data_IF_651136223992
#
_entry.id   IF_651136223992
#
_cell.length_a   1.000
_cell.length_b   1.000
_cell.length_c   1.000
_cell.angle_alpha   90.00
_cell.angle_beta   90.00
_cell.angle_gamma   90.00
#
_symmetry.space_group_name_H-M   'P 1'
#
loop_
_entity.id
_entity.type
_entity.pdbx_description
1 polymer ?
#
# COMPACT_ATOMS: atom_id res chain seq x y z
N UNK A 1 -1.96 12.50 19.46
CA UNK A 1 -1.90 10.80 20.44
C UNK A 1 0.23 10.30 20.21
N UNK A 2 0.61 10.11 21.51
CA UNK A 2 2.42 10.94 21.53
C UNK A 2 2.97 9.44 20.16
N UNK A 3 3.36 9.85 19.71
CA UNK A 3 4.88 9.04 18.67
C UNK A 3 5.59 8.85 19.15
N UNK A 4 5.03 7.03 19.57
CA UNK A 4 6.70 6.65 20.58
C UNK A 4 7.54 6.59 19.65
N UNK A 5 8.83 6.71 19.52
CA UNK A 5 9.98 6.15 18.80
C UNK A 5 9.53 4.34 18.16
N UNK A 6 10.14 3.74 17.22
CA UNK A 6 9.95 2.67 16.90
C UNK A 6 11.04 2.01 17.58
N UNK A 7 11.61 2.23 18.28
CA UNK A 7 12.78 1.60 19.19
C UNK A 7 12.65 1.51 20.42
N UNK A 8 10.85 2.31 20.89
CA UNK A 8 11.03 1.96 21.85
C UNK A 8 9.77 1.19 22.15
N UNK A 9 9.05 0.84 20.85
CA UNK A 9 8.29 -0.63 20.89
C UNK A 9 8.95 -1.65 20.84
N UNK A 10 9.80 -1.87 19.71
CA UNK A 10 11.14 -3.12 19.59
C UNK A 10 11.28 -3.40 21.10
N UNK A 11 11.53 -2.72 22.07
CA UNK A 11 12.63 -2.98 23.56
C UNK A 11 11.65 -3.16 24.68
N UNK A 12 10.04 -2.29 24.42
CA UNK A 12 9.55 -2.72 25.81
C UNK A 12 8.46 -3.42 25.89
N UNK A 13 8.24 -4.13 27.06
CA UNK A 13 7.10 -5.20 27.07
C UNK A 13 5.90 -4.48 26.67
N UNK A 14 5.34 -3.65 27.03
CA UNK A 14 4.21 -2.79 26.84
C UNK A 14 3.56 -2.33 25.44
N UNK A 15 5.49 -2.08 24.85
CA UNK A 15 5.59 -2.08 23.14
C UNK A 15 5.18 -2.67 22.56
N UNK A 16 5.53 -4.16 22.95
CA UNK A 16 5.08 -5.49 21.97
C UNK A 16 3.88 -5.43 22.42
N UNK A 17 2.81 -5.57 23.83
CA UNK A 17 2.03 -6.02 24.19
C UNK A 17 1.05 -4.85 23.19
N UNK A 18 1.16 -3.48 23.17
CA UNK A 18 0.64 -2.52 22.02
C UNK A 18 0.85 -3.05 20.18
N UNK A 19 1.80 -3.64 20.16
CA UNK A 19 1.94 -3.80 18.53
C UNK A 19 1.03 -5.03 18.63
N UNK A 20 1.36 -6.34 19.84
CA UNK A 20 0.51 -7.83 19.27
C UNK A 20 -1.15 -7.09 19.54
N UNK A 21 -1.66 -6.31 20.44
CA UNK A 21 -3.40 -5.88 20.31
C UNK A 21 -3.57 -5.25 19.45
N UNK A 22 -2.12 -4.40 18.22
CA UNK A 22 -2.16 -3.45 17.27
C UNK A 22 -2.62 -4.94 15.85
N UNK A 23 -1.97 -5.44 16.08
CA UNK A 23 -1.90 -6.68 14.97
C UNK A 23 -3.12 -7.43 15.14
N UNK A 24 -3.36 -7.54 16.59
CA UNK A 24 -4.37 -8.39 16.57
C UNK A 24 -5.69 -7.61 16.20
N UNK A 25 -5.83 -6.41 16.61
CA UNK A 25 -7.02 -5.94 15.83
C UNK A 25 -7.41 -5.86 14.60
N UNK A 26 -5.96 -6.08 13.75
CA UNK A 26 -6.15 -5.90 12.71
C UNK A 26 -6.41 -7.71 11.66
N UNK A 27 -6.22 -8.68 12.91
CA UNK A 27 -5.89 -10.05 12.21
C UNK A 27 -7.56 -10.88 12.80
N UNK A 28 -8.80 -9.68 12.93
CA UNK A 28 -10.17 -10.39 13.20
C UNK A 28 -11.35 -10.29 12.71
N UNK A 29 -11.00 -9.45 10.91
CA UNK A 29 -11.85 -9.98 9.94
C UNK A 29 -11.65 -9.07 8.98
N UNK A 30 -11.53 -9.48 7.26
CA UNK A 30 -11.82 -8.36 6.81
C UNK A 30 -12.54 -7.75 6.09
N UNK A 31 -12.23 -6.35 6.08
CA UNK A 31 -12.92 -5.19 6.26
C UNK A 31 -13.16 -5.27 4.48
N UNK A 32 -14.50 -4.56 3.96
CA UNK A 32 -15.09 -3.91 2.43
C UNK A 32 -13.82 -3.33 1.73
N UNK A 33 -13.25 -2.85 2.44
CA UNK A 33 -11.77 -2.18 1.61
C UNK A 33 -10.75 -3.28 1.65
N UNK A 34 -10.70 -4.65 2.71
CA UNK A 34 -9.58 -5.27 2.08
C UNK A 34 -10.34 -6.25 1.24
N UNK A 35 -11.29 -6.39 1.25
CA UNK A 35 -12.03 -7.38 -0.07
C UNK A 35 -11.89 -6.39 -1.51
N UNK A 36 -12.41 -5.08 -1.66
CA UNK A 36 -12.03 -4.76 -2.65
C UNK A 36 -10.93 -4.44 -2.92
N UNK A 37 -9.69 -3.96 -2.24
CA UNK A 37 -8.24 -4.17 -2.60
C UNK A 37 -7.58 -5.33 -3.47
N UNK A 38 -8.13 -7.11 -3.03
CA UNK A 38 -7.56 -7.76 -2.97
C UNK A 38 -8.37 -8.25 -4.39
N UNK A 39 -9.47 -7.50 -4.66
CA UNK A 39 -10.31 -8.18 -5.79
C UNK A 39 -9.66 -7.44 -7.07
N UNK A 40 -8.95 -6.22 -6.46
CA UNK A 40 -8.60 -4.95 -7.64
C UNK A 40 -7.07 -5.60 -8.05
N UNK A 41 -6.46 -5.79 -7.00
CA UNK A 41 -5.32 -6.54 -7.09
C UNK A 41 -5.05 -7.83 -7.80
N UNK A 42 -5.96 -8.83 -7.69
CA UNK A 42 -6.26 -9.99 -8.59
C UNK A 42 -6.48 -9.99 -10.32
N UNK A 43 -7.55 -9.01 -10.43
CA UNK A 43 -8.01 -8.20 -11.38
C UNK A 43 -6.71 -7.83 -12.67
N UNK A 44 -6.07 -6.58 -11.99
CA UNK A 44 -4.95 -6.15 -12.28
C UNK A 44 -3.53 -7.40 -12.77
N UNK A 45 -3.35 -8.07 -11.79
CA UNK A 45 -2.27 -9.27 -12.14
C UNK A 45 -2.78 -10.05 -13.28
N UNK A 46 -3.78 -10.38 -13.03
CA UNK A 46 -4.72 -11.19 -14.48
C UNK A 46 -4.64 -10.58 -15.49
N UNK A 47 -4.49 -9.11 -15.65
CA UNK A 47 -4.59 -7.84 -16.86
C UNK A 47 -3.11 -8.15 -17.64
N UNK A 48 -2.24 -7.99 -16.48
CA UNK A 48 -1.08 -7.88 -16.23
C UNK A 48 -0.16 -9.33 -17.09
N UNK A 49 -0.52 -10.06 -16.67
CA UNK A 49 0.19 -11.33 -16.92
C UNK A 49 -0.95 -11.90 -18.94
N UNK A 50 -2.00 -11.64 -18.98
CA UNK A 50 -2.58 -11.78 -20.27
C UNK A 50 -1.64 -10.57 -21.03
N UNK A 51 -1.80 -9.18 -21.03
CA UNK A 51 -0.88 -8.50 -21.76
C UNK A 51 0.63 -9.19 -21.95
N UNK A 52 1.28 -9.31 -20.90
CA UNK A 52 2.54 -10.37 -21.04
C UNK A 52 2.76 -11.44 -22.07
N UNK A 53 1.68 -12.14 -21.80
CA UNK A 53 1.56 -13.56 -22.86
C UNK A 53 1.07 -12.88 -24.44
N UNK A 54 0.23 -12.08 -24.79
CA UNK A 54 -0.10 -11.48 -25.55
C UNK A 54 1.66 -10.69 -26.21
N UNK A 55 1.69 -9.89 -25.37
CA UNK A 55 3.09 -9.18 -26.19
C UNK A 55 3.99 -8.81 -24.53
N UNK A 56 5.05 -9.02 -24.53
CA UNK A 56 6.11 -8.56 -23.65
C UNK A 56 6.56 -7.03 -23.88
N UNK A 57 6.58 -6.56 -24.63
CA UNK A 57 6.72 -4.70 -24.58
C UNK A 57 5.58 -3.72 -24.05
N UNK A 58 4.63 -4.32 -24.88
CA UNK A 58 3.38 -3.72 -24.47
C UNK A 58 3.10 -3.80 -22.98
N UNK A 59 2.94 -4.70 -22.46
CA UNK A 59 3.26 -5.18 -21.02
C UNK A 59 3.97 -4.33 -20.17
N UNK A 60 5.13 -3.91 -20.15
CA UNK A 60 6.30 -2.89 -19.88
C UNK A 60 5.80 -1.50 -20.07
N UNK A 61 5.26 -1.34 -21.19
CA UNK A 61 4.63 0.40 -21.40
C UNK A 61 3.25 0.30 -20.26
N UNK A 62 2.29 -0.69 -20.65
CA UNK A 62 1.21 -0.63 -19.92
C UNK A 62 1.06 -1.27 -18.64
N UNK A 63 2.30 -1.23 -17.89
CA UNK A 63 2.26 -2.33 -16.55
C UNK A 63 1.35 -1.61 -15.61
N UNK A 64 0.48 -2.21 -15.08
CA UNK A 64 -0.61 -2.28 -14.11
C UNK A 64 -0.24 -2.11 -12.80
N UNK A 65 0.69 -2.56 -11.90
CA UNK A 65 1.51 -2.35 -10.52
C UNK A 65 2.94 -2.52 -10.60
N UNK A 66 3.56 -1.96 -9.87
CA UNK A 66 4.74 -2.37 -9.08
C UNK A 66 4.98 -3.42 -7.64
N UNK A 67 6.12 -3.55 -7.26
CA UNK A 67 5.98 -3.87 -5.81
C UNK A 67 7.42 -3.88 -5.65
N UNK A 68 7.36 -3.20 -3.83
CA UNK A 68 8.20 -3.32 -3.28
C UNK A 68 8.90 -1.63 -3.05
N UNK A 69 8.98 -0.88 -1.89
CA UNK A 69 9.21 0.36 -1.78
C UNK A 69 10.38 0.87 -2.70
N UNK A 70 11.10 0.62 -2.95
CA UNK A 70 12.27 1.39 -3.78
C UNK A 70 11.74 1.51 -5.10
N UNK A 71 11.46 0.62 -5.99
CA UNK A 71 10.10 0.02 -7.17
C UNK A 71 9.06 1.41 -7.30
N UNK A 72 8.47 1.21 -6.54
CA UNK A 72 7.34 2.44 -5.97
C UNK A 72 7.77 3.47 -5.68
N UNK A 73 9.20 3.94 -5.62
CA UNK A 73 9.48 5.32 -5.14
C UNK A 73 10.12 5.83 -6.68
N UNK A 74 10.54 4.73 -7.57
CA UNK A 74 10.85 5.20 -8.89
C UNK A 74 10.07 6.08 -9.71
N UNK A 75 8.74 4.82 -9.70
CA UNK A 75 7.48 4.73 -10.25
C UNK A 75 6.68 6.13 -10.27
N UNK A 76 6.68 6.53 -8.59
CA UNK A 76 6.03 7.88 -8.35
C UNK A 76 6.59 9.30 -8.60
N UNK A 77 7.66 8.53 -8.60
CA UNK A 77 9.08 10.16 -9.09
C UNK A 77 8.65 10.31 -10.98
N UNK A 78 8.34 9.51 -11.61
CA UNK A 78 8.12 9.06 -12.86
C UNK A 78 7.08 9.23 -13.51
N UNK A 79 6.09 10.32 -12.42
CA UNK A 79 4.44 10.69 -11.88
C UNK A 79 3.50 9.61 -13.08
N UNK A 80 3.63 8.10 -12.87
CA UNK A 80 2.82 7.41 -13.36
C UNK A 80 1.91 6.46 -12.37
N UNK A 81 1.73 6.72 -10.79
CA UNK A 81 1.69 6.26 -9.79
C UNK A 81 -0.06 7.24 -9.85
N UNK A 82 -1.07 6.04 -9.71
CA UNK A 82 -2.23 6.15 -9.54
C UNK A 82 -2.57 6.47 -7.65
N UNK A 83 -2.18 5.13 -7.19
CA UNK A 83 -2.25 4.69 -6.03
C UNK A 83 -1.08 3.80 -5.04
N UNK A 84 -1.25 4.26 -4.12
CA UNK A 84 -0.29 3.31 -3.11
C UNK A 84 -1.14 2.52 -2.49
N UNK A 85 -0.78 1.01 -2.43
CA UNK A 85 -1.75 -0.32 -1.35
C UNK A 85 -0.25 -0.14 -0.50
N UNK A 86 -0.59 -0.05 1.06
CA UNK A 86 0.50 -0.29 2.21
C UNK A 86 0.11 -1.47 2.65
N UNK A 87 0.44 -2.68 3.20
CA UNK A 87 0.33 -3.64 4.42
C UNK A 87 -0.02 -3.13 5.67
N UNK A 88 -1.23 -3.37 6.02
CA UNK A 88 -1.54 -2.56 7.32
C UNK A 88 -0.11 -2.95 8.73
N UNK A 89 0.24 -4.90 8.12
CA UNK A 89 1.48 -5.38 8.91
C UNK A 89 2.59 -5.03 8.83
N UNK A 90 2.95 -3.67 8.75
CA UNK A 90 4.18 -3.45 8.72
C UNK A 90 5.42 -3.85 9.49
N UNK A 91 6.59 -4.37 8.77
CA UNK A 91 7.33 -5.17 9.53
C UNK A 91 8.87 -4.83 9.50
N UNK A 92 9.99 -5.27 9.84
CA UNK A 92 11.25 -4.89 10.14
C UNK A 92 11.87 -4.29 8.47
N UNK A 93 11.35 -4.23 7.45
CA UNK A 93 11.63 -4.26 5.81
C UNK A 93 11.70 -2.69 6.18
N UNK A 94 10.41 -2.48 5.93
CA UNK A 94 9.98 -0.61 5.75
C UNK A 94 10.67 -0.30 7.30
N UNK A 95 10.23 -1.01 8.33
CA UNK A 95 11.32 0.14 9.78
C UNK A 95 13.01 0.01 9.56
N UNK A 96 13.46 -0.37 8.11
CA UNK A 96 15.19 -0.31 8.19
C UNK A 96 15.27 0.29 7.22
N UNK A 97 13.78 0.66 6.15
CA UNK A 97 14.16 1.59 4.92
C UNK A 97 13.11 3.05 5.47
N UNK A 98 13.46 3.59 6.76
CA UNK A 98 12.87 4.50 7.04
C UNK A 98 12.80 5.79 6.00
N UNK A 99 13.82 6.27 5.72
CA UNK A 99 13.81 7.41 5.08
C UNK A 99 13.00 7.19 3.93
N UNK A 100 13.53 6.23 2.73
CA UNK A 100 12.76 5.84 1.85
C UNK A 100 11.32 5.20 2.17
N UNK A 101 10.82 5.27 3.09
CA UNK A 101 9.42 5.35 3.24
C UNK A 101 8.75 6.72 3.44
N UNK A 102 9.48 7.27 4.27
CA UNK A 102 9.30 9.10 4.50
C UNK A 102 9.23 9.60 3.08
N UNK A 103 10.37 9.53 2.17
CA UNK A 103 10.31 9.95 1.22
C UNK A 103 9.17 9.53 0.04
N UNK A 104 8.53 8.48 -0.07
CA UNK A 104 7.58 7.96 -0.75
C UNK A 104 6.23 8.66 -0.07
N UNK A 105 5.99 9.02 1.07
CA UNK A 105 4.79 9.41 2.11
C UNK A 105 5.04 10.89 1.29
N UNK A 106 6.34 11.86 1.21
CA UNK A 106 6.14 12.97 1.07
C UNK A 106 5.68 13.30 -0.42
N UNK A 107 6.20 12.40 -1.19
CA UNK A 107 6.08 12.29 -2.62
C UNK A 107 4.17 12.40 -2.93
N UNK A 108 3.90 11.18 -2.51
CA UNK A 108 2.29 10.80 -2.24
C UNK A 108 1.32 12.04 -1.87
N UNK A 109 1.83 12.45 -1.00
CA UNK A 109 1.26 13.48 0.29
C UNK A 109 1.06 15.22 -0.86
N UNK A 110 2.35 15.73 -1.71
CA UNK A 110 2.41 16.56 -2.63
C UNK A 110 1.82 16.46 -3.64
N UNK A 111 1.66 15.48 -3.95
CA UNK A 111 0.87 14.76 -5.51
C UNK A 111 -0.16 14.79 -5.16
N UNK A 112 -0.88 14.50 -3.97
CA UNK A 112 -2.07 13.77 -3.82
C UNK A 112 -2.70 12.42 -3.72
N UNK A 113 -1.60 11.52 -3.96
CA UNK A 113 -1.49 10.19 -4.26
C UNK A 113 -2.15 9.37 -3.00
N UNK A 114 -3.46 8.77 -3.59
CA UNK A 114 -3.93 7.93 -2.43
C UNK A 114 -2.85 6.80 -1.42
N UNK A 115 -2.22 6.78 -0.27
CA UNK A 115 -2.25 5.83 0.80
C UNK A 115 -3.25 4.77 1.48
N UNK A 116 -3.80 3.85 0.57
CA UNK A 116 -4.26 2.70 1.17
C UNK A 116 -3.58 2.17 2.12
N UNK A 117 -4.18 2.35 3.37
CA UNK A 117 -3.51 0.85 3.95
C UNK A 117 -4.16 -0.26 4.12
N UNK A 118 -4.30 -1.28 3.74
CA UNK A 118 -5.11 -2.79 3.50
C UNK A 118 -4.47 -3.82 3.42
N UNK A 119 -5.48 -5.26 4.48
CA UNK A 119 -5.08 -6.15 4.50
C UNK A 119 -3.85 -6.54 4.78
N UNK A 120 -3.16 -7.64 4.63
CA UNK A 120 -1.50 -8.45 5.43
C UNK A 120 -0.79 -8.44 4.23
N UNK A 121 0.47 -8.04 4.16
CA UNK A 121 1.41 -8.52 3.00
C UNK A 121 1.66 -9.69 2.39
N UNK A 122 1.13 -10.49 3.23
CA UNK A 122 1.09 -12.02 2.64
C UNK A 122 -0.26 -11.99 1.85
N UNK A 123 -1.67 -11.71 1.93
CA UNK A 123 -2.44 -11.55 1.14
C UNK A 123 -2.10 -10.67 0.25
N UNK A 124 -2.24 -9.67 0.42
CA UNK A 124 -1.75 -8.75 -0.52
C UNK A 124 -0.50 -9.49 -1.70
N UNK A 125 0.46 -10.17 -1.31
CA UNK A 125 1.39 -10.90 -2.14
C UNK A 125 1.09 -11.99 -2.75
N UNK A 126 -0.01 -12.72 -2.16
CA UNK A 126 -0.67 -13.91 -2.50
C UNK A 126 -1.46 -13.63 -3.84
N UNK A 127 -2.26 -12.41 -3.72
CA UNK A 127 -3.68 -12.09 -5.05
C UNK A 127 -2.10 -11.40 -6.19
N UNK A 128 -1.08 -11.24 -5.82
CA UNK A 128 -0.28 -10.66 -7.00
C UNK A 128 0.42 -12.11 -7.53
N UNK A 129 0.42 -13.25 -6.44
CA UNK A 129 1.16 -14.32 -7.00
C UNK A 129 2.68 -14.09 -7.12
N UNK A 130 2.87 -13.33 -6.02
CA UNK A 130 4.69 -12.61 -5.58
C UNK A 130 5.34 -12.90 -4.71
N UNK A 131 6.50 -13.64 -4.91
CA UNK A 131 7.37 -13.72 -3.50
C UNK A 131 8.64 -12.82 -4.10
N UNK A 132 9.22 -12.57 -3.09
CA UNK A 132 8.83 -12.39 -1.91
C UNK A 132 7.84 -11.50 -1.26
N UNK A 133 7.42 -11.81 -0.31
CA UNK A 133 6.20 -11.18 0.00
C UNK A 133 6.31 -9.39 0.16
N UNK A 134 5.46 -8.58 -0.01
CA UNK A 134 5.80 -6.99 -0.32
C UNK A 134 4.76 -6.27 0.49
N UNK A 135 5.19 -5.25 1.13
CA UNK A 135 4.64 -4.14 2.20
C UNK A 135 4.01 -3.37 1.19
N UNK A 136 4.35 -2.83 0.04
CA UNK A 136 4.06 -2.11 -0.99
C UNK A 136 4.22 -2.15 -2.31
N UNK A 137 2.63 -1.75 -2.58
CA UNK A 137 2.48 -2.14 -4.10
C UNK A 137 2.01 -0.65 -4.78
N UNK A 138 2.32 -0.27 -6.38
CA UNK A 138 2.16 1.26 -6.56
C UNK A 138 1.25 0.38 -7.82
N UNK A 139 -0.20 1.27 -7.91
CA UNK A 139 -0.81 0.96 -9.18
C UNK A 139 -0.85 2.12 -9.94
N UNK A 140 -0.67 1.46 -11.29
CA UNK A 140 -0.71 2.20 -12.43
C UNK A 140 -1.36 2.52 -13.42
N UNK A 141 -1.83 1.61 -14.05
CA UNK A 141 -2.57 1.21 -14.92
C UNK A 141 -3.88 0.43 -14.91
N UNK A 142 -5.21 1.03 -14.78
CA UNK A 142 -6.14 -0.08 -14.29
C UNK A 142 -7.02 -0.36 -15.52
N UNK A 143 -7.11 0.30 -16.56
CA UNK A 143 -8.09 -0.24 -17.83
C UNK A 143 -8.60 -0.72 -17.82
N UNK A 144 -10.21 -0.39 -18.03
CA UNK A 144 -10.88 -1.27 -17.65
C UNK A 144 -11.68 -1.67 -15.97
N UNK A 145 -11.08 -1.58 -15.12
CA UNK A 145 -11.13 -1.75 -13.93
C UNK A 145 -11.36 -0.64 -12.53
N UNK A 146 -11.47 0.99 -13.74
CA UNK A 146 -11.98 2.02 -13.03
C UNK A 146 -13.20 2.43 -11.88
N UNK A 147 -14.05 2.04 -12.58
CA UNK A 147 -15.17 1.75 -11.30
C UNK A 147 -14.75 1.00 -9.96
N UNK A 148 -13.78 -0.30 -10.08
CA UNK A 148 -13.53 -0.90 -8.89
C UNK A 148 -12.53 -0.42 -8.40
N UNK A 149 -11.82 0.51 -9.08
CA UNK A 149 -11.19 1.45 -8.46
C UNK A 149 -11.74 2.31 -7.72
N UNK A 150 -12.84 3.14 -8.10
CA UNK A 150 -13.30 4.36 -7.57
C UNK A 150 -14.07 4.15 -6.51
N UNK A 151 -14.70 2.81 -6.48
CA UNK A 151 -15.41 2.34 -5.40
C UNK A 151 -14.61 1.52 -4.22
N UNK A 152 -13.38 1.20 -4.75
CA UNK A 152 -12.27 1.12 -3.51
C UNK A 152 -12.06 2.40 -2.77
N UNK A 153 -11.83 3.59 -3.75
CA UNK A 153 -11.46 4.68 -2.97
C UNK A 153 -12.26 5.62 -2.38
N UNK A 154 -13.97 4.60 -2.68
CA UNK A 154 -15.27 5.15 -2.10
C UNK A 154 -15.08 4.33 -0.05
N UNK A 155 -14.36 3.31 -0.09
CA UNK A 155 -14.24 2.77 1.01
C UNK A 155 -13.19 3.22 1.54
N UNK A 156 -12.01 3.32 1.22
CA UNK A 156 -10.92 3.53 1.87
C UNK A 156 -11.40 5.46 2.37
N UNK A 157 -12.01 6.22 1.79
CA UNK A 157 -12.37 7.62 2.18
C UNK A 157 -12.90 7.32 3.67
N UNK A 158 -13.94 6.39 3.95
CA UNK A 158 -15.34 6.31 4.95
C UNK A 158 -13.82 5.36 6.08
N UNK A 159 -12.40 4.57 5.67
CA UNK A 159 -11.86 4.36 6.66
C UNK A 159 -10.88 4.94 7.63
N UNK A 160 -10.36 4.20 8.71
CA UNK A 160 -9.07 4.80 9.17
C UNK A 160 -8.02 5.06 8.38
N UNK A 161 -7.75 4.15 7.17
CA UNK A 161 -6.53 4.46 6.89
C UNK A 161 -6.73 6.25 6.01
N UNK A 162 -7.79 6.25 5.91
CA UNK A 162 -8.06 7.99 5.04
C UNK A 162 -7.69 8.97 6.60
N UNK A 163 -8.30 9.11 7.42
CA UNK A 163 -7.47 9.70 8.26
C UNK A 163 -6.23 9.78 8.66
N UNK A 164 -5.40 8.89 8.31
CA UNK A 164 -4.06 8.23 8.92
C UNK A 164 -3.65 9.49 7.35
N UNK A 165 -3.24 8.93 6.27
CA UNK A 165 -3.05 9.79 5.52
C UNK A 165 -3.41 11.59 5.51
N UNK A 166 -4.21 11.83 5.98
CA UNK A 166 -4.62 13.43 5.78
C UNK A 166 -4.10 14.30 7.38
N UNK A 167 -4.15 13.12 8.55
CA UNK A 167 -3.66 13.56 10.15
C UNK A 167 -2.14 14.01 9.98
N UNK A 168 -1.30 13.14 9.00
CA UNK A 168 0.09 14.36 8.41
C UNK A 168 0.46 14.78 7.81
N UNK A 169 -1.17 15.06 6.63
CA UNK A 169 -0.75 16.06 5.53
C UNK A 169 -1.04 17.39 6.62
N UNK A 170 -1.72 17.41 8.01
CA UNK A 170 -1.56 18.25 8.64
C UNK A 170 -0.57 19.14 9.18
N UNK A 171 0.34 17.85 9.66
CA UNK A 171 1.89 18.18 10.63
C UNK A 171 2.45 18.49 9.59
N UNK A 172 3.14 18.66 8.29
CA UNK A 172 3.51 18.92 7.13
C UNK A 172 3.51 20.53 7.07
N UNK A 173 2.92 21.22 7.66
CA UNK A 173 2.48 22.33 7.35
C UNK A 173 2.14 23.24 8.97
N UNK A 174 2.71 22.58 9.89
CA UNK A 174 2.68 23.37 10.76
C UNK A 174 3.95 23.55 11.43
#
# INVERSE_FOLDING_TARGET
>A
MLHLHPEFLAKNPLGRALEKKRNQLYSGSSTPLDESVIELLKKLRKQRDAIHEENPIRARTMRTFVCGLHESLKHIKADNVKCIVLARNIDAEITSAISLFHSLREECLSRGIPIVHASTKRLLSRALEKFPYTNVVALLHFQGFEELYRDMIQLWKCSDSHIHYHKDQTSLFA
#
